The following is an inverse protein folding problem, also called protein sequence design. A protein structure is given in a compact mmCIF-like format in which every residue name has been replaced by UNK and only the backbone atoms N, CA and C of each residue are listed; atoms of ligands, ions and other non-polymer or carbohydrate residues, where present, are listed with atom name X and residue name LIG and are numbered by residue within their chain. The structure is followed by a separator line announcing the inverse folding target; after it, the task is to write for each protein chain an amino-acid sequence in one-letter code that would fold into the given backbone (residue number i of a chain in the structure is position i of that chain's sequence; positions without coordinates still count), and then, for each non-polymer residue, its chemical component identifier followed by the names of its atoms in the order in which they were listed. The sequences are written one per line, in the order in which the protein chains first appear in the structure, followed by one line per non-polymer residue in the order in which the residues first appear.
data_IF_506887932686
#
_entry.id   IF_506887932686
#
_cell.length_a   1.000
_cell.length_b   1.000
_cell.length_c   1.000
_cell.angle_alpha   90.00
_cell.angle_beta   90.00
_cell.angle_gamma   90.00
#
_symmetry.space_group_name_H-M   'P 1'
#
loop_
_entity.id
_entity.type
_entity.pdbx_description
1 polymer ?
#
# COMPACT_ATOMS: atom_id res chain seq x y z
N UNK A 1 13.06 0.01 -7.83
CA UNK A 1 12.00 0.22 -8.78
C UNK A 1 11.89 1.76 -8.68
N UNK A 2 10.82 1.68 -7.52
CA UNK A 2 10.57 3.48 -6.86
C UNK A 2 11.31 3.89 -5.61
N UNK A 3 11.62 4.82 -5.26
CA UNK A 3 12.76 5.58 -4.24
C UNK A 3 12.23 6.29 -3.65
N UNK A 4 11.34 7.21 -4.28
CA UNK A 4 10.26 8.19 -4.08
C UNK A 4 9.29 8.18 -3.21
N UNK A 5 8.86 8.55 -2.09
CA UNK A 5 7.71 8.08 -0.83
C UNK A 5 7.14 9.52 -0.41
N UNK A 6 5.89 9.37 -0.71
CA UNK A 6 5.29 10.70 0.43
C UNK A 6 4.47 10.11 1.14
N UNK A 7 4.70 10.05 2.57
CA UNK A 7 4.03 9.46 3.88
C UNK A 7 2.86 10.96 3.98
N UNK A 8 1.34 10.20 3.66
CA UNK A 8 0.50 11.08 4.42
C UNK A 8 0.31 10.97 5.78
N UNK A 9 1.02 12.00 6.81
CA UNK A 9 0.57 11.60 7.85
C UNK A 9 -0.53 12.40 8.47
N UNK A 10 -1.05 11.80 9.64
CA UNK A 10 -2.01 12.58 11.08
C UNK A 10 -1.79 12.46 12.09
N UNK A 11 -2.65 11.99 12.85
CA UNK A 11 -2.87 11.10 14.06
C UNK A 11 -1.20 10.62 14.34
N UNK A 12 -0.80 11.46 15.44
CA UNK A 12 0.62 10.50 15.68
C UNK A 12 1.63 10.10 14.74
N UNK A 13 1.67 11.29 13.69
CA UNK A 13 2.71 11.28 12.70
C UNK A 13 3.89 11.60 12.97
N UNK A 14 3.88 12.23 14.44
CA UNK A 14 5.67 12.38 14.94
C UNK A 14 6.47 11.33 15.27
N UNK A 15 5.45 10.40 15.20
CA UNK A 15 6.03 8.67 15.45
C UNK A 15 6.77 8.44 14.38
N UNK A 16 6.70 8.64 13.40
CA UNK A 16 6.71 8.49 11.66
C UNK A 16 7.84 9.12 11.41
N UNK A 17 8.00 10.58 11.83
CA UNK A 17 9.19 11.40 11.61
C UNK A 17 10.47 11.28 12.48
N UNK A 18 10.20 10.51 13.51
CA UNK A 18 11.10 10.02 14.65
C UNK A 18 12.00 9.04 14.53
N UNK A 19 11.49 7.91 12.97
CA UNK A 19 12.30 7.26 12.45
C UNK A 19 13.24 7.44 11.23
N UNK A 20 12.88 8.38 10.47
CA UNK A 20 13.98 8.85 9.63
C UNK A 20 14.94 9.13 9.66
N UNK A 21 15.11 10.63 10.89
CA UNK A 21 16.46 11.16 11.43
C UNK A 21 17.35 10.21 12.25
N UNK A 22 16.71 9.03 12.49
CA UNK A 22 17.56 7.49 13.73
C UNK A 22 17.93 6.84 12.75
N UNK A 23 17.14 7.03 11.52
CA UNK A 23 17.53 5.44 10.10
C UNK A 23 18.70 4.99 10.73
N UNK A 24 19.39 6.02 10.56
CA UNK A 24 20.92 5.17 10.34
C UNK A 24 21.80 4.05 11.98
N UNK A 25 21.02 4.86 12.71
CA UNK A 25 21.23 4.65 14.45
C UNK A 25 20.09 3.25 14.78
N UNK A 26 19.10 2.86 13.74
CA UNK A 26 18.43 1.45 13.89
C UNK A 26 19.21 0.65 12.99
N UNK A 27 19.49 0.93 11.61
CA UNK A 27 19.81 -0.19 10.95
C UNK A 27 21.19 -0.18 10.61
N UNK A 28 22.16 0.58 11.14
CA UNK A 28 23.43 0.21 10.79
C UNK A 28 24.72 0.44 12.25
N UNK A 29 25.71 -0.01 11.87
CA UNK A 29 26.35 0.20 13.16
C UNK A 29 27.12 1.04 13.58
N UNK A 30 27.04 2.32 14.30
CA UNK A 30 27.42 3.72 14.40
C UNK A 30 28.66 3.51 15.41
N UNK A 31 29.55 4.15 15.32
CA UNK A 31 30.90 5.01 16.69
C UNK A 31 30.40 6.09 16.71
N UNK A 32 30.25 6.57 18.21
CA UNK A 32 30.43 7.77 18.59
C UNK A 32 32.05 8.14 19.25
N UNK A 33 32.70 9.28 18.57
CA UNK A 33 33.84 9.70 19.31
C UNK A 33 33.19 11.29 20.24
N UNK A 34 32.89 11.10 21.52
CA UNK A 34 31.96 11.87 22.25
C UNK A 34 32.86 13.01 22.75
N UNK A 35 34.64 12.93 22.12
CA UNK A 35 35.63 13.86 22.74
C UNK A 35 36.01 15.05 21.83
N UNK A 36 35.64 14.35 20.39
CA UNK A 36 35.01 14.67 19.08
C UNK A 36 34.03 15.38 18.72
N UNK A 37 32.94 15.06 19.53
CA UNK A 37 31.85 15.07 18.73
C UNK A 37 30.74 14.59 17.55
N UNK A 38 31.81 13.50 17.25
CA UNK A 38 31.71 13.50 16.18
C UNK A 38 30.91 11.86 15.78
N UNK A 39 30.22 11.17 14.81
CA UNK A 39 29.35 10.19 14.54
C UNK A 39 29.88 9.46 13.34
N UNK A 40 30.50 8.24 13.55
CA UNK A 40 30.97 7.61 11.89
C UNK A 40 29.84 6.25 11.75
N UNK A 41 29.33 6.32 10.46
CA UNK A 41 28.33 5.21 10.19
C UNK A 41 29.33 4.35 9.57
N UNK A 42 29.49 2.76 9.83
CA UNK A 42 30.42 1.68 9.71
C UNK A 42 29.65 1.07 8.09
N UNK A 43 28.64 0.86 8.14
CA UNK A 43 27.94 0.43 7.15
C UNK A 43 26.76 1.25 6.37
N UNK A 44 27.02 2.34 5.55
CA UNK A 44 26.16 2.44 4.97
C UNK A 44 25.37 1.76 3.95
N UNK A 45 24.33 0.51 4.66
CA UNK A 45 23.39 0.21 3.39
C UNK A 45 22.37 0.46 2.80
N UNK A 46 21.99 1.90 3.34
CA UNK A 46 20.70 2.50 3.21
C UNK A 46 20.50 2.60 1.91
N UNK A 47 19.15 2.26 2.05
CA UNK A 47 18.00 2.29 0.68
C UNK A 47 18.44 3.56 0.34
N UNK A 48 18.47 3.82 -1.29
CA UNK A 48 18.54 5.02 -2.16
C UNK A 48 17.00 5.89 -1.95
N UNK A 49 16.71 5.78 -0.87
CA UNK A 49 15.09 6.72 -0.55
C UNK A 49 15.27 7.92 -0.82
N UNK A 50 13.97 8.89 -1.42
CA UNK A 50 14.01 10.12 -0.58
C UNK A 50 12.28 10.41 -0.05
N UNK A 51 12.28 10.24 0.95
CA UNK A 51 11.12 9.99 1.63
C UNK A 51 10.76 11.77 2.08
N UNK A 52 9.53 12.38 1.59
CA UNK A 52 8.73 13.69 2.13
C UNK A 52 7.59 12.86 3.43
N UNK A 53 7.81 13.37 4.75
CA UNK A 53 6.87 13.41 5.41
C UNK A 53 5.87 14.77 5.46
N UNK A 54 4.24 14.28 4.92
CA UNK A 54 4.30 15.41 5.17
C UNK A 54 2.24 15.86 5.93
N UNK A 55 2.63 16.80 6.97
CA UNK A 55 0.98 16.14 7.67
C UNK A 55 -0.09 16.91 6.95
N UNK A 56 -0.75 15.40 6.76
CA UNK A 56 -2.14 15.34 6.21
C UNK A 56 -3.62 16.13 6.83
N UNK A 57 -3.15 16.38 8.11
CA UNK A 57 -4.24 16.45 9.23
C UNK A 57 -4.71 15.28 10.05
N UNK A 58 -5.28 15.87 11.43
CA UNK A 58 -5.83 14.03 11.87
C UNK A 58 -6.86 14.14 11.91
N UNK A 59 -7.68 14.73 11.19
CA UNK A 59 -9.14 14.54 10.84
C UNK A 59 -9.50 14.18 9.26
N UNK A 60 -8.52 14.25 8.59
CA UNK A 60 -8.97 14.67 7.04
C UNK A 60 -8.86 13.01 6.90
N UNK A 61 -9.62 12.56 5.58
CA UNK A 61 -10.26 11.39 5.21
C UNK A 61 -8.89 11.27 3.84
N UNK A 62 -8.76 9.71 3.95
CA UNK A 62 -8.40 9.46 2.64
C UNK A 62 -8.28 10.11 1.22
N UNK A 63 -9.17 10.67 0.72
CA UNK A 63 -9.25 11.64 -0.30
C UNK A 63 -8.24 13.05 0.09
N UNK A 64 -9.08 13.79 0.85
CA UNK A 64 -8.68 14.68 1.52
C UNK A 64 -6.90 14.71 1.73
N UNK A 65 -6.58 13.31 1.99
CA UNK A 65 -4.96 12.69 2.13
C UNK A 65 -4.01 13.16 0.87
N UNK A 66 -4.42 12.70 -0.07
CA UNK A 66 -4.49 12.63 -1.69
C UNK A 66 -4.44 13.74 -2.02
N UNK A 67 -5.23 14.73 -1.88
CA UNK A 67 -5.54 15.82 -2.57
C UNK A 67 -4.54 16.94 -1.65
N UNK A 68 -4.07 16.88 -0.93
CA UNK A 68 -3.01 17.65 -0.12
C UNK A 68 -1.55 17.21 -0.51
N UNK A 69 -1.26 15.93 -0.99
CA UNK A 69 0.31 16.00 -1.69
C UNK A 69 -0.05 15.75 -3.22
N UNK A 70 -1.19 16.49 -4.25
CA UNK A 70 -0.75 16.82 -5.35
C UNK A 70 0.46 17.98 -5.71
N UNK A 71 0.93 18.56 -4.84
CA UNK A 71 1.44 19.51 -4.95
C UNK A 71 2.72 18.79 -5.08
N UNK A 72 3.60 17.97 -4.76
CA UNK A 72 4.68 17.02 -4.25
C UNK A 72 4.62 16.05 -6.19
N UNK A 73 3.20 15.79 -7.02
CA UNK A 73 3.45 14.93 -7.76
C UNK A 73 2.99 15.47 -8.83
N UNK A 74 2.27 16.64 -8.79
CA UNK A 74 1.63 17.50 -10.23
C UNK A 74 2.40 17.61 -11.28
N UNK A 75 3.74 17.32 -11.53
CA UNK A 75 4.35 16.76 -12.23
C UNK A 75 4.63 16.08 -13.07
N UNK A 76 4.44 14.71 -12.25
CA UNK A 76 4.18 13.44 -12.71
C UNK A 76 2.90 13.18 -13.89
N UNK A 77 3.32 12.02 -14.66
CA UNK A 77 2.27 11.73 -15.65
C UNK A 77 1.50 10.85 -14.22
N UNK A 78 1.99 9.77 -13.83
CA UNK A 78 1.16 9.39 -12.92
C UNK A 78 1.89 9.17 -11.43
N UNK A 79 1.56 8.53 -10.66
CA UNK A 79 2.22 8.07 -9.51
C UNK A 79 1.59 7.05 -8.97
N UNK A 80 2.61 6.43 -8.17
CA UNK A 80 1.88 4.76 -6.95
C UNK A 80 1.00 5.67 -6.21
N UNK A 81 -0.10 5.18 -5.76
CA UNK A 81 -0.97 5.64 -4.19
C UNK A 81 -1.09 3.92 -3.30
N UNK A 82 -1.11 3.72 -1.64
CA UNK A 82 -1.20 2.06 -1.37
C UNK A 82 -2.05 2.89 -0.12
N UNK A 83 -2.38 2.14 0.81
CA UNK A 83 -2.81 1.66 1.99
C UNK A 83 -1.44 1.42 2.48
N UNK A 84 -1.12 1.94 3.84
CA UNK A 84 -0.31 1.61 4.64
C UNK A 84 0.21 0.39 5.79
N UNK A 85 -1.01 -0.82 5.33
CA UNK A 85 -1.15 -1.87 6.34
C UNK A 85 -1.54 -3.03 5.71
N UNK A 86 -1.37 -2.69 3.80
CA UNK A 86 -1.12 -3.87 3.01
C UNK A 86 -0.28 -4.39 2.78
N UNK A 87 0.44 -5.70 2.31
CA UNK A 87 1.32 -6.20 1.96
C UNK A 87 1.53 -7.32 1.32
N UNK A 88 1.85 -7.17 -0.35
CA UNK A 88 1.37 -8.28 -1.36
C UNK A 88 2.57 -8.57 -2.15
N UNK A 89 2.40 -9.58 -2.68
CA UNK A 89 3.93 -10.46 -4.00
C UNK A 89 3.38 -9.37 -5.52
N UNK A 90 2.80 -8.15 -5.29
CA UNK A 90 2.40 -7.72 -6.66
C UNK A 90 2.93 -6.47 -7.19
N UNK A 91 3.10 -7.51 -8.70
CA UNK A 91 4.52 -6.66 -9.34
C UNK A 91 4.18 -5.18 -10.15
N UNK A 92 4.63 -4.46 -9.31
CA UNK A 92 4.28 -2.61 -9.18
C UNK A 92 4.17 -2.02 -10.89
N UNK A 93 5.50 -2.74 -11.31
CA UNK A 93 5.99 -2.71 -12.48
C UNK A 93 5.26 -3.13 -13.22
N UNK A 94 4.42 -4.20 -13.41
CA UNK A 94 3.31 -4.64 -14.56
C UNK A 94 1.99 -4.20 -14.15
N UNK A 95 1.55 -3.14 -13.04
CA UNK A 95 0.93 -2.85 -12.88
C UNK A 95 0.68 -1.24 -13.21
N UNK A 96 2.64 -0.67 -13.31
CA UNK A 96 1.92 0.57 -14.00
C UNK A 96 1.75 0.54 -15.91
N UNK A 97 2.78 -0.29 -16.10
CA UNK A 97 2.77 -0.90 -17.45
C UNK A 97 1.53 -0.96 -18.14
N UNK A 98 0.80 -1.56 -16.92
CA UNK A 98 -0.58 -2.00 -17.33
C UNK A 98 -1.50 -0.79 -17.54
N UNK A 99 -1.25 0.42 -16.21
CA UNK A 99 -2.37 1.77 -16.32
C UNK A 99 -1.45 2.36 -17.30
N UNK A 100 -0.54 2.64 -18.24
CA UNK A 100 -0.18 3.37 -19.28
C UNK A 100 -0.75 3.14 -20.57
N UNK A 101 -1.57 1.25 -20.36
CA UNK A 101 -1.45 1.08 -21.61
C UNK A 101 -3.34 1.05 -22.08
N UNK A 102 -3.73 1.60 -20.62
CA UNK A 102 -5.02 1.52 -19.94
C UNK A 102 -5.55 3.06 -20.58
N UNK A 103 -5.13 3.98 -20.69
CA UNK A 103 -5.18 5.89 -20.76
C UNK A 103 -6.23 6.10 -19.82
N UNK A 104 -6.17 5.83 -18.47
CA UNK A 104 -7.43 6.29 -17.16
C UNK A 104 -6.70 6.87 -16.46
N UNK A 105 -7.44 7.86 -15.60
CA UNK A 105 -7.15 8.74 -14.24
C UNK A 105 -6.76 7.67 -13.72
N UNK A 106 -7.04 6.57 -13.32
CA UNK A 106 -6.92 5.74 -12.35
C UNK A 106 -6.90 4.24 -12.47
N UNK A 107 -6.01 3.64 -11.69
CA UNK A 107 -6.26 2.01 -12.12
C UNK A 107 -6.27 1.51 -10.19
N UNK A 108 -6.96 0.80 -10.30
CA UNK A 108 -7.15 0.22 -8.74
C UNK A 108 -6.35 -1.71 -8.70
N UNK A 109 -5.67 -2.37 -8.05
CA UNK A 109 -5.35 -3.43 -7.94
C UNK A 109 -6.66 -4.24 -6.97
N UNK A 110 -6.88 -4.98 -7.90
CA UNK A 110 -8.16 -6.54 -6.94
C UNK A 110 -7.23 -7.28 -6.93
N UNK A 111 -8.08 -7.72 -5.37
CA UNK A 111 -7.38 -9.02 -4.55
C UNK A 111 -7.86 -10.11 -4.16
N UNK A 112 -7.78 -10.88 -4.32
CA UNK A 112 -9.09 -11.93 -3.63
C UNK A 112 -8.24 -12.62 -1.81
N UNK A 113 -9.32 -11.93 -1.07
CA UNK A 113 -8.68 -12.72 0.23
C UNK A 113 -9.26 -14.04 0.52
N UNK A 114 -7.85 -15.48 0.98
CA UNK A 114 -8.14 -16.70 1.30
C UNK A 114 -9.33 -16.65 1.74
N UNK A 115 -10.36 -17.91 1.23
CA UNK A 115 -11.75 -17.80 2.24
C UNK A 115 -11.64 -18.23 3.85
N UNK A 116 -12.55 -17.19 4.05
CA UNK A 116 -12.01 -17.43 5.76
C UNK A 116 -13.07 -18.93 6.66
N UNK A 117 -13.36 -19.48 5.76
CA UNK A 117 -14.43 -20.74 6.01
C UNK A 117 -14.10 -22.01 4.92
N UNK A 118 -14.51 -23.35 4.89
CA UNK A 118 -14.40 -23.88 4.23
C UNK A 118 -15.57 -24.05 3.58
N UNK A 119 -15.39 -24.09 1.86
CA UNK A 119 -16.27 -24.34 1.36
C UNK A 119 -16.76 -25.15 1.03
N UNK A 120 -18.43 -25.66 0.39
CA UNK A 120 -18.51 -27.05 0.61
C UNK A 120 -19.08 -26.94 -0.50
N UNK A 121 -18.92 -27.62 -1.63
CA UNK A 121 -19.73 -27.96 -2.99
C UNK A 121 -20.53 -28.98 -2.77
N UNK A 122 -22.16 -29.09 -2.90
CA UNK A 122 -22.97 -30.31 -2.85
C UNK A 122 -23.75 -30.13 -4.09
N UNK A 123 -24.04 -31.84 -4.10
CA UNK A 123 -25.21 -32.07 -5.18
C UNK A 123 -26.27 -32.75 -4.55
N UNK A 124 -27.61 -31.86 -4.27
CA UNK A 124 -28.64 -32.29 -3.40
C UNK A 124 -28.01 -32.00 -1.89
N UNK A 125 -28.29 -33.12 -1.05
CA UNK A 125 -27.89 -33.50 -0.33
C UNK A 125 -26.50 -34.46 -0.17
N UNK A 126 -25.79 -34.33 -0.72
CA UNK A 126 -24.29 -35.01 -0.94
C UNK A 126 -23.28 -34.02 -0.96
N UNK A 127 -22.55 -33.63 -0.09
CA UNK A 127 -21.15 -33.19 -0.05
C UNK A 127 -20.24 -33.86 -1.39
N UNK A 128 -19.97 -33.04 -2.75
CA UNK A 128 -18.81 -33.80 -3.34
C UNK A 128 -17.65 -33.39 -3.50
N UNK A 129 -17.56 -31.58 -2.73
CA UNK A 129 -16.44 -31.95 -2.20
C UNK A 129 -16.25 -30.78 -1.25
N UNK A 130 -15.10 -30.77 -0.68
CA UNK A 130 -15.01 -29.71 0.55
C UNK A 130 -13.53 -29.33 0.69
N UNK A 131 -13.22 -27.98 0.02
CA UNK A 131 -12.18 -27.10 0.74
C UNK A 131 -12.21 -26.51 1.86
N UNK A 132 -11.06 -26.38 2.57
CA UNK A 132 -11.07 -25.89 3.93
C UNK A 132 -10.38 -24.63 3.36
N UNK A 133 -10.86 -23.20 3.26
CA UNK A 133 -10.47 -22.00 2.94
C UNK A 133 -10.11 -21.72 1.73
N UNK A 134 -10.86 -22.24 0.65
CA UNK A 134 -10.18 -22.05 -0.41
C UNK A 134 -9.51 -20.58 -1.28
N UNK A 135 -8.30 -20.60 -1.43
CA UNK A 135 -8.04 -19.03 -2.39
C UNK A 135 -8.92 -19.03 -3.42
N UNK A 136 -9.62 -17.69 -3.41
CA UNK A 136 -10.11 -17.11 -4.28
C UNK A 136 -11.38 -17.79 -4.96
N UNK A 137 -12.62 -18.28 -3.66
CA UNK A 137 -13.69 -18.63 -3.42
C UNK A 137 -14.77 -17.26 -3.42
N UNK A 138 -13.57 -15.71 -2.85
CA UNK A 138 -14.18 -14.68 -2.74
C UNK A 138 -14.62 -13.82 -3.56
N UNK A 139 -15.21 -12.86 -3.86
CA UNK A 139 -15.48 -11.85 -4.90
C UNK A 139 -14.07 -10.85 -4.85
N UNK A 140 -14.02 -10.61 -5.60
CA UNK A 140 -12.66 -9.45 -6.12
C UNK A 140 -13.11 -8.08 -4.72
N UNK A 141 -12.01 -7.88 -4.33
CA UNK A 141 -12.61 -6.56 -3.49
C UNK A 141 -11.20 -5.51 -4.03
N UNK A 142 -11.28 -4.60 -3.19
CA UNK A 142 -9.93 -2.99 -3.46
C UNK A 142 -8.80 -4.01 -2.89
N UNK A 143 -7.49 -3.91 -2.72
CA UNK A 143 -6.27 -4.16 -2.26
C UNK A 143 -5.47 -3.08 -2.09
N UNK A 144 -5.70 -1.84 -2.46
CA UNK A 144 -5.01 -0.71 -2.60
C UNK A 144 -4.30 -0.70 -4.31
N UNK A 145 -2.73 -0.43 -3.34
CA UNK A 145 -2.11 -0.37 -4.74
C UNK A 145 -2.84 0.02 -6.17
N UNK A 146 -2.71 1.42 -6.29
CA UNK A 146 -3.37 2.28 -7.00
C UNK A 146 -2.04 2.87 -7.92
N UNK A 147 -2.31 3.40 -9.21
CA UNK A 147 -1.72 3.79 -10.32
C UNK A 147 -2.84 5.15 -11.10
N UNK A 148 -2.25 6.54 -10.61
CA UNK A 148 -3.08 7.33 -10.26
C UNK A 148 -2.52 8.02 -11.62
N UNK A 149 -3.16 9.27 -12.03
CA UNK A 149 -3.19 11.11 -12.36
C UNK A 149 -3.28 11.79 -11.45
N UNK A 150 -2.22 12.96 -11.73
CA UNK A 150 -2.35 13.70 -10.35
C UNK A 150 -4.01 14.77 -10.62
N UNK A 151 -4.57 14.26 -11.95
CA UNK A 151 -6.04 14.80 -12.32
C UNK A 151 -7.07 14.53 -11.37
N UNK A 152 -6.83 12.88 -10.55
CA UNK A 152 -7.71 12.36 -9.69
C UNK A 152 -8.24 13.73 -8.96
N UNK A 153 -7.49 14.54 -8.38
CA UNK A 153 -7.64 15.48 -7.80
C UNK A 153 -8.85 16.38 -7.90
N UNK A 154 -9.39 16.15 -8.90
CA UNK A 154 -10.55 17.18 -9.44
C UNK A 154 -11.45 16.58 -8.80
N UNK A 155 -12.00 15.07 -8.39
CA UNK A 155 -12.60 14.26 -8.03
C UNK A 155 -12.81 14.23 -6.62
N UNK A 156 -11.98 15.09 -5.83
CA UNK A 156 -11.89 15.22 -4.34
C UNK A 156 -12.49 16.43 -4.10
N UNK A 157 -13.40 16.90 -3.54
CA UNK A 157 -13.80 18.31 -2.78
C UNK A 157 -12.97 18.76 -1.87
N UNK A 158 -12.36 18.00 -1.18
CA UNK A 158 -11.55 18.51 0.14
C UNK A 158 -10.94 17.56 1.48
N UNK A 159 -11.34 17.77 2.22
CA UNK A 159 -10.33 17.38 3.29
C UNK A 159 -11.39 16.38 3.86
N UNK A 160 -12.55 16.48 4.03
CA UNK A 160 -13.89 15.33 4.46
C UNK A 160 -14.37 14.36 3.31
N UNK A 161 -13.77 14.41 2.39
CA UNK A 161 -14.01 13.42 0.97
C UNK A 161 -13.27 12.12 1.44
N UNK A 162 -14.02 10.92 0.87
CA UNK A 162 -13.78 9.57 1.38
C UNK A 162 -13.05 9.17 -0.27
N UNK A 163 -12.06 8.17 -0.27
CA UNK A 163 -11.42 7.88 -1.49
C UNK A 163 -12.36 7.01 -2.14
N UNK A 164 -12.70 5.80 -1.58
CA UNK A 164 -13.36 5.07 -1.58
C UNK A 164 -14.91 4.99 -1.81
N UNK A 165 -15.71 6.73 -1.75
CA UNK A 165 -17.18 6.35 -2.10
C UNK A 165 -17.07 7.92 -3.16
N UNK A 166 -16.91 8.91 -3.19
CA UNK A 166 -17.96 9.68 -4.49
C UNK A 166 -16.52 9.44 -5.22
N UNK A 167 -15.21 10.02 -4.90
CA UNK A 167 -13.83 10.09 -6.10
C UNK A 167 -14.07 8.75 -7.24
N UNK A 168 -13.53 7.67 -6.09
CA UNK A 168 -13.50 6.20 -6.99
C UNK A 168 -14.88 5.92 -7.71
N UNK A 169 -16.31 5.96 -7.32
CA UNK A 169 -17.25 6.14 -7.87
C UNK A 169 -17.35 6.42 -8.78
N UNK A 170 -17.32 7.85 -8.83
CA UNK A 170 -17.59 9.14 -10.41
C UNK A 170 -16.32 8.57 -11.11
N UNK A 171 -15.42 8.46 -10.70
CA UNK A 171 -14.22 7.87 -11.52
C UNK A 171 -14.45 6.49 -12.22
N UNK A 172 -14.98 5.49 -11.92
CA UNK A 172 -15.62 4.58 -12.33
C UNK A 172 -16.87 4.80 -13.24
N UNK A 173 -18.01 5.80 -13.14
CA UNK A 173 -19.01 6.15 -13.68
C UNK A 173 -18.58 6.56 -15.49
N UNK A 174 -17.66 7.28 -15.45
CA UNK A 174 -17.05 8.18 -15.90
C UNK A 174 -15.92 7.33 -16.68
N UNK A 175 -15.80 6.27 -16.71
CA UNK A 175 -15.17 5.37 -17.74
C UNK A 175 -13.47 6.05 -17.15
N UNK A 176 -13.06 6.31 -16.06
CA UNK A 176 -11.92 6.39 -15.73
C UNK A 176 -11.04 5.53 -14.62
N UNK A 177 -11.64 4.79 -14.31
CA UNK A 177 -11.10 3.95 -13.49
C UNK A 177 -10.75 2.25 -14.54
N UNK A 178 -9.74 1.98 -14.45
CA UNK A 178 -9.31 0.86 -14.80
C UNK A 178 -8.93 -0.50 -13.61
N UNK A 179 -8.91 -1.68 -13.26
CA UNK A 179 -8.93 -2.50 -12.69
C UNK A 179 -7.80 -3.55 -13.19
N UNK A 180 -6.69 -3.92 -12.28
CA UNK A 180 -5.67 -4.91 -11.96
C UNK A 180 -5.69 -5.82 -11.56
N UNK A 181 -6.17 -6.33 -12.34
CA UNK A 181 -5.97 -8.38 -11.12
C UNK A 181 -4.77 -8.73 -10.63
N UNK A 182 -4.64 -9.19 -9.34
CA UNK A 182 -3.57 -9.75 -8.68
C UNK A 182 -4.10 -11.11 -8.13
N UNK A 183 -3.50 -12.18 -8.53
CA UNK A 183 -3.90 -13.68 -8.41
C UNK A 183 -3.12 -14.21 -6.78
N UNK A 184 -1.99 -13.60 -6.49
CA UNK A 184 -1.01 -13.73 -6.01
C UNK A 184 -1.21 -13.45 -4.52
N UNK A 185 -0.23 -13.34 -3.55
CA UNK A 185 -0.77 -13.10 -2.20
C UNK A 185 -0.65 -11.87 -1.79
N UNK A 186 -1.75 -11.43 -0.85
CA UNK A 186 -2.21 -10.11 -0.69
C UNK A 186 -2.66 -9.93 1.16
N UNK A 187 -2.52 -9.60 1.63
CA UNK A 187 -2.61 -9.23 3.17
C UNK A 187 -2.91 -8.29 3.97
N UNK A 188 -3.99 -7.69 4.24
CA UNK A 188 -3.82 -6.36 5.31
C UNK A 188 -3.46 -6.80 6.51
N UNK A 189 -2.60 -5.87 7.36
CA UNK A 189 -2.86 -6.19 8.98
C UNK A 189 -4.04 -5.08 9.40
N UNK A 190 -5.27 -5.80 9.53
CA UNK A 190 -6.40 -5.37 9.93
C UNK A 190 -6.42 -5.29 11.85
N UNK A 191 -6.35 -6.52 11.98
CA UNK A 191 -6.43 -7.24 13.38
C UNK A 191 -4.77 -7.85 13.94
N UNK A 192 -4.80 -7.83 15.27
CA UNK A 192 -3.63 -8.89 15.91
C UNK A 192 -3.53 -10.31 15.29
N UNK A 193 -4.45 -10.95 14.66
CA UNK A 193 -4.43 -11.93 13.90
C UNK A 193 -3.70 -11.75 12.52
N UNK A 194 -3.99 -10.96 12.08
CA UNK A 194 -3.10 -10.16 10.85
C UNK A 194 -1.29 -10.77 11.11
N UNK A 195 -1.38 -9.50 12.30
CA UNK A 195 -0.26 -9.39 12.42
C UNK A 195 0.86 -10.64 12.99
N UNK A 196 0.20 -11.57 13.63
CA UNK A 196 0.59 -12.64 14.20
C UNK A 196 0.63 -13.41 12.79
N UNK A 197 0.06 -13.74 12.06
CA UNK A 197 0.41 -14.41 10.67
C UNK A 197 1.47 -13.66 9.82
N UNK A 198 1.73 -12.72 9.39
CA UNK A 198 2.59 -11.45 9.21
C UNK A 198 4.01 -11.80 9.53
N UNK A 199 3.77 -11.47 10.60
CA UNK A 199 4.89 -12.26 11.89
C UNK A 199 6.09 -13.17 11.63
N UNK A 200 4.47 -14.67 11.37
CA UNK A 200 5.44 -15.84 11.20
C UNK A 200 5.76 -16.06 9.87
N UNK A 201 5.14 -15.62 8.84
CA UNK A 201 5.68 -15.53 7.56
C UNK A 201 7.23 -15.22 7.27
N UNK A 202 7.55 -14.21 8.47
CA UNK A 202 8.61 -13.50 8.15
C UNK A 202 9.38 -14.51 8.63
N UNK A 203 9.16 -14.71 9.76
CA UNK A 203 10.33 -15.53 10.81
C UNK A 203 10.59 -16.92 10.30
N UNK A 204 9.90 -17.43 9.70
CA UNK A 204 9.78 -18.53 8.94
C UNK A 204 10.37 -18.70 7.64
N UNK A 205 10.63 -17.13 7.54
CA UNK A 205 11.78 -16.65 5.66
C UNK A 205 10.95 -17.24 4.74
N UNK A 206 9.39 -17.50 5.16
CA UNK A 206 8.13 -17.86 3.80
C UNK A 206 7.60 -16.72 3.14
N UNK A 207 7.63 -15.48 3.77
CA UNK A 207 7.16 -14.41 3.93
C UNK A 207 7.48 -13.83 1.79
N UNK A 208 6.14 -13.85 1.59
CA UNK A 208 5.95 -13.92 -0.12
C UNK A 208 6.07 -12.62 -0.68
N UNK A 209 5.77 -11.39 0.42
CA UNK A 209 5.98 -9.86 -0.09
C UNK A 209 7.73 -9.80 -0.20
N UNK A 210 8.47 -10.58 0.61
CA UNK A 210 9.28 -10.42 0.74
C UNK A 210 10.92 -10.77 -0.76
N UNK A 211 10.82 -9.91 -1.59
CA UNK A 211 11.41 -10.21 -2.78
C UNK A 211 12.37 -9.61 -3.26
N UNK A 212 13.68 -8.92 -2.02
CA UNK A 212 14.69 -8.70 -2.39
C UNK A 212 15.61 -9.24 -1.47
#
# INVERSE_FOLDING_TARGET
GIHEFIICLGYKGYVIKEIFPNYFLHTSDVTFDIAANEMTVHRNSSEPWKVTLVDTGDGTMIGGRIKRIIPYVENDEFFCLTYGDGVGNIDITALINFHRSENRLCTITATQMPGRFGSIQCEGNRVTAFQEKPRGDGGWINGGFFVASPCVSEYIEGDDSVWEREPLGKLARENQLSVYFHKGFWQPMDTLRDKTYLEELWQSGQAPWKLW
#
